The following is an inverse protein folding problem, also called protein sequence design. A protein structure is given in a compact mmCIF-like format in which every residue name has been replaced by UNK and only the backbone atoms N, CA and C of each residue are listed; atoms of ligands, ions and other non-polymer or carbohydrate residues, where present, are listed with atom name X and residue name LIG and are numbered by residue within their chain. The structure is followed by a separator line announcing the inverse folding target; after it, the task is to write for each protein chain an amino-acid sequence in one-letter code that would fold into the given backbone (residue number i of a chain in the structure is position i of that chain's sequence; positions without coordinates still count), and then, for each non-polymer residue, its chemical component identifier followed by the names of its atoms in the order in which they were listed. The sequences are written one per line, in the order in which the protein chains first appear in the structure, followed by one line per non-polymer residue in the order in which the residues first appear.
data_IF_974524561955
#
_entry.id   IF_974524561955
#
_cell.length_a   1.000
_cell.length_b   1.000
_cell.length_c   1.000
_cell.angle_alpha   90.00
_cell.angle_beta   90.00
_cell.angle_gamma   90.00
#
_symmetry.space_group_name_H-M   'P 1'
#
loop_
_entity.id
_entity.type
_entity.pdbx_description
1 polymer ?
#
# COMPACT_ATOMS: atom_id res chain seq x y z
N UNK A 1 10.85 1.80 37.89
CA UNK A 1 11.13 0.77 36.76
C UNK A 1 11.36 1.33 35.48
N UNK A 2 12.75 1.77 34.78
CA UNK A 2 12.60 2.22 33.87
C UNK A 2 12.61 1.08 32.69
N UNK A 3 11.63 1.29 31.64
CA UNK A 3 10.84 0.39 30.83
C UNK A 3 12.38 0.35 29.82
N UNK A 4 13.28 -0.74 29.78
CA UNK A 4 14.17 -0.78 28.19
C UNK A 4 13.52 -1.12 27.16
N UNK A 5 13.38 0.22 26.67
CA UNK A 5 13.24 0.26 24.81
C UNK A 5 14.31 -0.34 24.44
N UNK A 6 13.87 -1.33 23.76
CA UNK A 6 15.05 -2.06 22.94
C UNK A 6 15.60 -1.20 22.12
N UNK A 7 16.35 -0.86 21.77
CA UNK A 7 17.63 0.05 21.53
C UNK A 7 17.73 -0.93 19.56
N UNK A 8 16.79 0.20 18.94
CA UNK A 8 16.65 -0.43 17.23
C UNK A 8 18.19 -0.41 16.82
N UNK A 9 18.31 -1.42 15.65
CA UNK A 9 19.95 -1.82 15.71
C UNK A 9 20.39 -0.36 14.63
N UNK A 10 21.48 -0.06 14.82
CA UNK A 10 22.03 1.54 14.27
C UNK A 10 21.63 1.51 13.02
N UNK A 11 21.90 0.34 12.17
CA UNK A 11 21.85 0.68 10.42
C UNK A 11 20.58 0.96 9.86
N UNK A 12 19.15 1.04 11.15
CA UNK A 12 17.73 1.03 10.76
C UNK A 12 17.33 2.69 11.39
N UNK A 13 18.13 3.14 12.75
CA UNK A 13 18.18 4.67 12.48
C UNK A 13 18.64 5.46 11.81
N UNK A 14 19.68 5.12 11.12
CA UNK A 14 20.74 5.68 10.07
C UNK A 14 19.82 5.58 9.16
N UNK A 15 18.55 4.84 8.37
CA UNK A 15 17.92 4.40 7.36
C UNK A 15 17.12 5.44 7.18
N UNK A 16 16.66 5.84 8.48
CA UNK A 16 15.20 6.49 8.85
C UNK A 16 15.92 8.30 8.83
N UNK A 17 17.05 8.33 8.87
CA UNK A 17 17.94 9.79 9.48
C UNK A 17 18.01 10.01 7.74
N UNK A 18 18.39 9.20 7.13
CA UNK A 18 18.80 9.51 5.75
C UNK A 18 17.25 9.18 4.97
N UNK A 19 16.72 8.71 5.09
CA UNK A 19 14.85 9.13 4.70
C UNK A 19 14.76 10.35 4.92
N UNK A 20 14.91 10.91 6.01
CA UNK A 20 14.22 12.68 7.06
C UNK A 20 15.26 13.34 5.28
N UNK A 21 16.62 13.11 5.11
CA UNK A 21 17.32 14.28 4.74
C UNK A 21 16.98 13.88 3.37
N UNK A 22 16.13 12.83 2.67
CA UNK A 22 16.32 12.77 1.31
C UNK A 22 14.44 13.38 0.66
N UNK A 23 13.71 12.73 1.93
CA UNK A 23 12.22 13.68 1.64
C UNK A 23 12.03 15.25 2.00
N UNK A 24 12.71 15.51 3.07
CA UNK A 24 12.27 17.18 3.66
C UNK A 24 13.65 17.74 3.99
N UNK A 25 14.98 16.72 3.78
CA UNK A 25 16.04 17.44 4.46
C UNK A 25 17.51 17.78 3.55
N UNK A 26 18.62 18.20 3.78
CA UNK A 26 19.42 18.26 2.83
C UNK A 26 19.57 17.73 1.33
N UNK A 27 19.17 16.79 1.33
CA UNK A 27 19.39 15.90 -0.14
C UNK A 27 17.66 16.29 -1.06
N UNK A 28 17.01 16.82 -0.28
CA UNK A 28 15.09 17.44 -0.65
C UNK A 28 15.69 17.97 -2.47
N UNK A 29 16.79 18.84 -2.73
CA UNK A 29 16.65 18.89 -4.26
C UNK A 29 18.11 18.23 -4.96
N UNK A 30 18.72 17.35 -4.34
CA UNK A 30 19.96 16.77 -4.80
C UNK A 30 19.14 15.09 -5.97
N UNK A 31 19.98 15.33 -6.96
CA UNK A 31 19.94 13.88 -7.66
C UNK A 31 20.92 12.53 -7.07
N UNK A 32 21.63 13.04 -5.73
CA UNK A 32 22.21 11.84 -5.15
C UNK A 32 22.40 11.45 -3.86
N UNK A 33 22.64 11.22 -3.15
CA UNK A 33 23.13 11.14 -1.72
C UNK A 33 24.46 10.85 -1.81
N UNK A 34 25.56 11.37 -0.98
CA UNK A 34 27.02 11.32 -0.86
C UNK A 34 27.02 9.87 -0.69
N UNK A 35 28.59 9.35 -1.36
CA UNK A 35 29.16 8.36 -1.39
C UNK A 35 28.94 7.84 0.13
N UNK A 36 28.85 6.07 0.19
CA UNK A 36 28.79 5.37 1.21
C UNK A 36 30.19 5.77 2.18
N UNK A 37 31.28 6.29 1.95
CA UNK A 37 32.44 6.61 2.60
C UNK A 37 32.32 7.93 3.26
N UNK A 38 31.60 8.93 2.55
CA UNK A 38 31.28 10.72 2.52
C UNK A 38 29.99 10.61 3.92
N UNK A 39 28.64 9.41 4.13
CA UNK A 39 28.34 9.22 4.59
C UNK A 39 28.17 9.04 6.12
N UNK A 40 29.20 7.45 6.01
CA UNK A 40 30.21 7.25 7.32
C UNK A 40 31.06 8.22 7.74
N UNK A 41 31.78 9.10 7.19
CA UNK A 41 32.26 10.47 8.10
C UNK A 41 31.25 11.36 8.64
N UNK A 42 30.52 11.79 7.81
CA UNK A 42 29.37 12.67 8.24
C UNK A 42 28.40 11.99 9.66
N UNK A 43 28.15 10.99 9.60
CA UNK A 43 27.49 10.21 10.56
C UNK A 43 27.78 9.41 11.64
N UNK A 44 29.48 9.47 12.00
CA UNK A 44 30.41 9.03 12.30
C UNK A 44 30.18 7.00 12.50
N UNK A 45 29.13 6.38 11.43
CA UNK A 45 29.03 5.10 11.75
C UNK A 45 30.33 4.04 10.71
N UNK A 46 30.07 3.40 10.60
CA UNK A 46 31.02 2.04 9.76
C UNK A 46 30.68 2.40 8.01
N UNK A 47 31.62 2.19 7.57
CA UNK A 47 30.94 1.78 6.01
C UNK A 47 29.88 0.68 5.96
N UNK A 48 29.71 0.09 6.65
CA UNK A 48 29.03 -1.38 6.64
C UNK A 48 27.90 -0.65 6.69
N UNK A 49 27.22 -0.14 8.37
CA UNK A 49 26.24 0.17 8.79
C UNK A 49 25.29 1.05 7.35
N UNK A 50 26.37 2.19 6.89
CA UNK A 50 26.02 2.94 5.58
C UNK A 50 25.23 2.25 5.07
N UNK A 51 26.09 1.20 4.17
CA UNK A 51 25.83 0.01 3.12
C UNK A 51 24.20 -0.57 3.52
N UNK A 52 24.56 -1.06 5.08
CA UNK A 52 22.97 -1.77 5.43
C UNK A 52 21.74 -0.53 5.24
N UNK A 53 21.63 0.33 5.81
CA UNK A 53 21.05 1.59 6.11
C UNK A 53 20.37 1.78 4.40
N UNK A 54 22.04 2.21 3.63
CA UNK A 54 21.04 2.30 1.89
C UNK A 54 20.78 1.49 1.31
N UNK A 55 20.86 -0.58 2.03
CA UNK A 55 20.09 -1.24 1.54
C UNK A 55 18.69 -0.89 1.87
N UNK A 56 18.23 -0.63 2.84
CA UNK A 56 17.00 -0.63 3.80
C UNK A 56 16.61 -0.04 2.57
N UNK A 57 16.53 1.74 2.29
CA UNK A 57 16.46 3.06 1.65
C UNK A 57 16.28 1.93 0.17
N UNK A 58 17.33 1.26 -0.63
CA UNK A 58 17.05 0.78 -2.06
C UNK A 58 16.04 -0.42 -2.00
N UNK A 59 15.59 -0.88 -1.11
CA UNK A 59 14.78 -1.93 -0.40
C UNK A 59 13.27 -1.20 -1.15
N UNK A 60 13.21 0.04 -0.16
CA UNK A 60 12.18 0.86 -0.54
C UNK A 60 11.49 1.82 -1.35
N UNK A 61 12.29 1.68 -2.29
CA UNK A 61 12.78 2.12 -3.66
C UNK A 61 12.92 3.79 -3.88
N UNK A 62 13.59 4.17 -2.28
CA UNK A 62 13.75 6.09 -2.22
C UNK A 62 14.78 6.01 -3.20
N UNK A 63 16.02 4.82 -3.18
CA UNK A 63 17.43 5.51 -3.59
C UNK A 63 17.52 3.96 -4.77
N UNK A 64 18.43 4.26 -5.41
CA UNK A 64 19.21 3.17 -6.52
C UNK A 64 20.47 3.04 -6.94
N UNK A 65 21.35 2.20 -6.69
CA UNK A 65 22.46 2.06 -6.53
C UNK A 65 22.81 2.04 -7.96
N UNK A 66 23.75 2.49 -8.61
CA UNK A 66 24.48 2.36 -10.28
C UNK A 66 25.76 2.10 -10.02
N UNK A 67 26.34 1.39 -10.36
CA UNK A 67 27.94 0.73 -10.24
C UNK A 67 28.29 1.63 -11.16
N UNK A 68 29.71 2.76 -10.78
CA UNK A 68 30.32 3.50 -11.27
C UNK A 68 29.90 5.25 -11.22
N UNK A 69 27.94 5.19 -11.09
CA UNK A 69 27.48 6.56 -10.94
C UNK A 69 27.43 6.90 -9.30
N UNK A 70 27.13 6.31 -8.46
CA UNK A 70 26.51 6.23 -7.10
C UNK A 70 25.25 5.86 -7.09
N UNK A 71 25.06 6.34 -5.13
CA UNK A 71 23.28 6.18 -5.08
C UNK A 71 22.51 7.37 -5.72
N UNK A 72 21.39 7.21 -6.30
CA UNK A 72 20.72 7.75 -7.20
C UNK A 72 19.35 8.34 -6.26
N UNK A 73 18.94 9.44 -6.28
CA UNK A 73 17.79 9.39 -5.49
C UNK A 73 16.73 9.12 -6.11
N UNK A 74 15.44 8.16 -6.10
CA UNK A 74 14.76 7.94 -7.02
C UNK A 74 13.05 8.95 -6.54
N UNK A 75 13.37 9.82 -7.55
CA UNK A 75 12.32 11.11 -7.16
C UNK A 75 11.46 10.43 -8.49
N UNK A 76 10.41 10.26 -8.15
CA UNK A 76 9.12 9.97 -8.85
C UNK A 76 8.42 11.09 -8.42
N UNK A 77 8.36 12.38 -9.44
CA UNK A 77 8.03 13.49 -9.39
C UNK A 77 6.00 12.98 -9.45
N UNK A 78 5.83 12.14 -9.74
CA UNK A 78 4.17 11.09 -9.77
C UNK A 78 4.41 10.43 -8.66
N UNK A 79 3.16 10.97 -7.79
CA UNK A 79 3.01 9.84 -6.43
C UNK A 79 2.77 8.52 -6.88
N UNK A 80 3.84 7.79 -6.50
CA UNK A 80 3.59 5.97 -6.37
C UNK A 80 3.41 5.68 -5.43
N UNK A 81 2.16 5.61 -5.12
CA UNK A 81 1.42 4.78 -4.23
C UNK A 81 1.67 3.35 -4.64
N UNK A 82 1.92 1.89 -4.00
CA UNK A 82 2.00 0.78 -4.22
C UNK A 82 3.40 0.37 -5.01
N UNK A 83 4.44 -0.13 -4.37
CA UNK A 83 5.17 -1.39 -5.18
C UNK A 83 4.18 -2.13 -5.11
N UNK A 84 3.89 -3.08 -6.12
CA UNK A 84 3.22 -4.25 -5.53
C UNK A 84 3.77 -5.56 -4.47
N UNK A 85 5.02 -4.79 -4.40
CA UNK A 85 6.31 -5.78 -3.53
C UNK A 85 6.02 -5.74 -1.83
N UNK A 86 5.23 -5.11 -1.44
CA UNK A 86 4.84 -4.56 -0.12
C UNK A 86 2.89 -4.70 0.14
N UNK A 87 2.55 -5.78 0.69
CA UNK A 87 1.35 -4.88 1.06
C UNK A 87 0.91 -3.88 1.98
N UNK A 88 0.10 -2.70 1.17
CA UNK A 88 0.00 -1.91 2.21
C UNK A 88 -1.64 -1.63 2.52
N UNK A 89 -2.35 -1.19 3.01
CA UNK A 89 -3.44 -0.57 2.92
C UNK A 89 -3.62 0.57 2.30
N UNK A 90 -4.62 0.97 1.41
CA UNK A 90 -4.87 2.05 1.54
C UNK A 90 -4.79 3.25 2.16
N UNK A 91 -4.68 3.26 3.33
CA UNK A 91 -5.08 4.13 3.83
C UNK A 91 -3.28 4.60 4.46
N UNK A 92 -2.47 3.32 4.41
CA UNK A 92 -1.00 3.82 4.41
C UNK A 92 -0.56 4.35 3.07
N UNK A 93 -0.61 3.68 1.76
CA UNK A 93 -0.41 4.36 0.88
C UNK A 93 -1.07 5.87 0.53
N UNK A 94 -1.19 6.28 0.75
CA UNK A 94 -2.27 7.58 0.67
C UNK A 94 -1.45 8.14 2.13
N UNK A 95 -0.90 8.18 2.93
CA UNK A 95 -0.09 8.57 3.93
C UNK A 95 1.46 8.84 3.35
N UNK A 96 2.12 7.48 3.05
CA UNK A 96 3.08 7.72 2.00
C UNK A 96 3.43 9.22 1.08
N UNK A 97 1.78 9.40 0.68
CA UNK A 97 2.13 10.62 -0.32
C UNK A 97 1.90 12.12 0.60
N UNK A 98 2.25 11.90 1.71
CA UNK A 98 2.16 13.47 2.58
C UNK A 98 0.63 13.46 2.50
N UNK A 99 -0.62 12.72 1.85
CA UNK A 99 -1.88 13.30 1.67
C UNK A 99 -2.66 12.65 2.79
N UNK A 100 -3.84 13.21 3.59
CA UNK A 100 -5.26 12.81 4.46
C UNK A 100 -6.06 12.28 3.78
N UNK A 101 -5.87 10.49 4.29
CA UNK A 101 -6.54 9.78 4.05
C UNK A 101 -7.76 9.99 4.39
N UNK A 102 -8.96 9.66 3.65
CA UNK A 102 -10.46 9.48 3.77
C UNK A 102 -11.35 8.86 2.53
N UNK A 103 -12.54 8.77 3.18
CA UNK A 103 -13.37 8.48 2.38
C UNK A 103 -14.68 9.16 1.99
N UNK A 104 -15.22 9.44 0.76
CA UNK A 104 -16.63 10.17 0.51
C UNK A 104 -17.37 9.27 -0.07
N UNK A 105 -17.47 7.90 0.01
CA UNK A 105 -18.66 7.27 -0.20
C UNK A 105 -18.55 5.61 0.74
N UNK A 106 -18.88 5.45 1.11
CA UNK A 106 -19.44 4.18 1.57
C UNK A 106 -20.47 3.30 1.73
N UNK A 107 -20.51 2.32 1.16
CA UNK A 107 -21.80 1.27 1.34
C UNK A 107 -21.42 -0.13 1.90
N UNK A 108 -22.32 -0.74 2.21
CA UNK A 108 -22.21 -1.82 3.37
C UNK A 108 -23.53 -2.60 3.38
N UNK A 109 -23.48 -4.09 2.66
CA UNK A 109 -24.65 -5.22 2.90
C UNK A 109 -24.13 -6.17 2.53
N UNK A 110 -24.40 -7.67 3.16
CA UNK A 110 -24.70 -8.91 3.00
C UNK A 110 -25.00 -9.38 1.86
N UNK A 111 -24.25 -10.11 1.10
CA UNK A 111 -24.57 -10.73 -0.11
C UNK A 111 -24.46 -11.73 0.12
N UNK A 112 -24.44 -13.20 -0.43
CA UNK A 112 -24.93 -14.61 -0.99
C UNK A 112 -23.74 -14.46 -2.36
N UNK A 113 -22.61 -15.07 -1.60
CA UNK A 113 -21.31 -15.59 -2.66
C UNK A 113 -21.77 -16.67 -4.27
N UNK A 114 -21.60 -16.02 -5.27
CA UNK A 114 -21.62 -16.65 -6.45
C UNK A 114 -20.57 -17.71 -6.80
N UNK A 115 -20.70 -18.29 -7.61
CA UNK A 115 -19.53 -19.50 -8.15
C UNK A 115 -18.24 -18.86 -7.80
N UNK A 116 -17.89 -17.92 -8.56
CA UNK A 116 -17.02 -17.28 -8.92
C UNK A 116 -15.99 -16.63 -7.74
N UNK A 117 -16.77 -16.06 -7.28
CA UNK A 117 -16.30 -15.18 -5.61
C UNK A 117 -16.07 -16.62 -4.55
N UNK A 118 -16.93 -17.52 -4.35
CA UNK A 118 -16.72 -19.02 -3.81
C UNK A 118 -15.42 -19.55 -4.16
N UNK A 119 -15.23 -19.61 -5.56
CA UNK A 119 -13.76 -19.93 -5.71
C UNK A 119 -12.82 -19.08 -5.29
N UNK A 120 -12.85 -18.06 -5.44
CA UNK A 120 -12.02 -16.81 -5.21
C UNK A 120 -11.85 -16.91 -3.88
N UNK A 121 -12.35 -17.20 -3.24
CA UNK A 121 -12.63 -16.88 -1.91
C UNK A 121 -12.58 -18.54 -0.92
N UNK A 122 -12.49 -19.71 -1.69
CA UNK A 122 -12.41 -21.30 -0.66
C UNK A 122 -13.62 -21.74 0.28
N UNK A 123 -14.91 -20.89 -0.08
CA UNK A 123 -16.24 -20.74 0.46
C UNK A 123 -17.22 -21.79 -0.34
N UNK A 124 -17.99 -22.20 0.16
CA UNK A 124 -19.21 -22.58 -0.47
C UNK A 124 -20.35 -21.51 -0.99
N UNK A 125 -20.74 -21.86 -2.71
CA UNK A 125 -21.33 -20.70 -3.45
C UNK A 125 -22.59 -21.14 -2.12
N UNK A 126 -23.24 -19.75 -2.57
CA UNK A 126 -24.58 -18.93 -1.66
C UNK A 126 -24.00 -18.68 0.11
N UNK A 127 -22.80 -18.70 0.12
CA UNK A 127 -22.00 -18.68 1.54
C UNK A 127 -22.26 -16.96 1.94
N UNK A 128 -22.89 -16.49 3.18
CA UNK A 128 -23.15 -15.04 3.20
C UNK A 128 -21.43 -14.35 3.31
N UNK A 129 -21.50 -13.45 2.46
CA UNK A 129 -20.10 -12.60 2.92
C UNK A 129 -20.27 -10.84 2.77
N UNK A 130 -19.78 -10.34 3.60
CA UNK A 130 -19.91 -9.16 3.54
C UNK A 130 -19.22 -8.37 2.17
N UNK A 131 -19.82 -7.28 1.72
CA UNK A 131 -19.54 -6.30 0.29
C UNK A 131 -19.69 -4.84 1.21
N UNK A 132 -18.17 -4.26 0.85
CA UNK A 132 -18.02 -3.02 1.34
C UNK A 132 -17.46 -1.94 0.23
N UNK A 133 -17.94 -1.63 -0.15
CA UNK A 133 -18.00 -0.50 -1.60
C UNK A 133 -17.41 0.63 -0.74
N UNK A 134 -16.38 1.31 -1.58
CA UNK A 134 -15.59 2.78 -0.81
C UNK A 134 -15.00 3.69 -2.25
N UNK A 135 -15.51 4.84 -1.78
CA UNK A 135 -14.86 5.83 -2.66
C UNK A 135 -13.91 6.47 -1.69
N UNK A 136 -12.37 6.04 -1.79
CA UNK A 136 -10.99 6.43 -1.03
C UNK A 136 -10.66 7.42 -1.62
N UNK A 137 -10.02 8.54 -0.83
CA UNK A 137 -9.70 9.70 -0.88
C UNK A 137 -8.25 10.28 -0.24
N UNK A 138 -7.62 11.13 -1.08
CA UNK A 138 -6.65 11.77 -0.83
C UNK A 138 -6.53 13.45 -0.77
N UNK A 139 -6.62 13.89 0.33
CA UNK A 139 -7.55 15.56 0.75
C UNK A 139 -8.25 15.33 -0.28
N UNK A 140 -9.50 14.95 0.48
CA UNK A 140 -11.07 14.75 -0.27
C UNK A 140 -10.60 14.77 -1.46
N UNK A 141 -10.00 14.41 -2.31
CA UNK A 141 -9.94 14.01 -3.59
C UNK A 141 -9.89 12.68 -3.90
N UNK A 142 -11.30 12.36 -4.67
CA UNK A 142 -11.18 10.89 -4.72
C UNK A 142 -10.11 10.36 -6.12
N UNK A 143 -9.50 9.16 -5.24
CA UNK A 143 -8.37 8.38 -5.87
C UNK A 143 -8.59 7.23 -6.43
N UNK A 144 -9.64 6.35 -5.28
CA UNK A 144 -9.69 5.10 -5.51
C UNK A 144 -11.04 4.60 -5.47
N UNK A 145 -11.77 3.59 -6.20
CA UNK A 145 -13.32 3.18 -5.95
C UNK A 145 -12.67 1.50 -5.44
N UNK A 146 -13.10 0.95 -4.45
CA UNK A 146 -13.21 -0.75 -4.73
C UNK A 146 -14.03 -1.15 -3.93
N UNK A 147 -14.05 -2.12 -3.98
CA UNK A 147 -15.28 -3.58 -3.55
C UNK A 147 -14.79 -4.32 -2.83
N UNK A 148 -14.69 -4.47 -1.75
CA UNK A 148 -13.59 -5.52 -0.94
C UNK A 148 -15.33 -6.18 0.07
N UNK A 149 -15.08 -7.53 -1.21
CA UNK A 149 -14.92 -8.99 -0.26
C UNK A 149 -14.75 -9.94 0.86
N UNK A 150 -15.29 -9.98 1.40
CA UNK A 150 -14.80 -11.07 2.44
C UNK A 150 -16.35 -11.99 3.40
N UNK A 151 -15.64 -13.11 3.38
CA UNK A 151 -16.54 -14.56 4.23
C UNK A 151 -17.09 -13.75 5.38
N UNK A 152 -17.88 -14.13 6.26
CA UNK A 152 -18.78 -13.93 7.23
C UNK A 152 -17.59 -14.39 8.19
N UNK A 153 -17.34 -15.45 8.35
CA UNK A 153 -16.20 -16.37 9.10
C UNK A 153 -14.64 -15.51 9.40
N UNK A 154 -14.58 -14.11 8.38
CA UNK A 154 -13.67 -13.25 8.88
C UNK A 154 -13.65 -11.87 9.39
N UNK A 155 -14.96 -11.58 8.73
CA UNK A 155 -15.64 -9.70 8.98
C UNK A 155 -16.43 -10.25 10.27
N UNK A 156 -17.30 -11.19 10.68
CA UNK A 156 -17.54 -11.20 12.09
C UNK A 156 -19.15 -11.35 11.71
N UNK A 157 -20.23 -11.86 12.26
CA UNK A 157 -21.77 -11.82 12.32
C UNK A 157 -22.11 -10.28 12.32
N UNK A 158 -21.26 -9.54 13.42
CA UNK A 158 -21.65 -8.63 14.15
C UNK A 158 -21.17 -6.90 13.68
N UNK A 159 -20.00 -7.26 12.26
CA UNK A 159 -19.31 -5.92 11.59
C UNK A 159 -20.63 -4.98 11.46
N UNK A 160 -20.15 -3.91 11.92
CA UNK A 160 -20.49 -2.21 11.57
C UNK A 160 -19.15 -1.41 10.94
N UNK A 161 -19.50 -1.20 10.10
CA UNK A 161 -18.77 0.00 9.06
C UNK A 161 -17.81 0.69 10.17
N UNK A 162 -19.09 1.58 11.49
CA UNK A 162 -18.16 2.63 12.63
C UNK A 162 -16.98 1.53 13.01
N UNK A 163 -17.07 0.26 13.14
CA UNK A 163 -16.34 -0.60 14.33
C UNK A 163 -15.02 -0.57 13.09
N UNK A 164 -15.04 -0.91 11.78
CA UNK A 164 -13.91 -0.92 10.97
C UNK A 164 -12.92 0.27 10.85
N UNK A 165 -13.24 1.45 11.23
CA UNK A 165 -12.70 2.77 10.80
C UNK A 165 -12.51 3.18 10.05
N UNK A 166 -11.09 3.83 9.50
CA UNK A 166 -10.44 4.29 8.38
C UNK A 166 -10.06 3.07 7.61
N UNK A 167 -9.88 1.97 8.02
CA UNK A 167 -8.76 1.19 7.87
C UNK A 167 -9.11 -0.60 7.80
N UNK A 168 -10.13 -1.00 7.22
CA UNK A 168 -9.93 -2.63 6.49
C UNK A 168 -9.16 -3.45 7.66
N UNK A 169 -7.62 -3.37 6.90
CA UNK A 169 -6.63 -3.85 7.21
C UNK A 169 -6.69 -3.93 9.08
N UNK A 170 -6.14 -2.56 9.40
CA UNK A 170 -6.36 -2.21 11.08
C UNK A 170 -7.56 -3.43 11.81
N UNK A 171 -8.58 -3.00 11.08
CA UNK A 171 -9.70 -3.83 11.77
C UNK A 171 -9.13 -4.84 11.71
N UNK A 172 -8.97 -5.74 10.49
CA UNK A 172 -8.52 -7.26 10.62
C UNK A 172 -7.59 -7.68 11.60
N UNK A 173 -6.74 -6.94 11.65
CA UNK A 173 -5.37 -7.24 12.63
C UNK A 173 -5.83 -6.82 14.17
N UNK A 174 -6.52 -5.62 14.53
CA UNK A 174 -6.97 -5.52 15.84
C UNK A 174 -8.41 -5.71 16.36
N UNK A 175 -8.74 -6.65 15.21
CA UNK A 175 -10.06 -6.50 16.20
C UNK A 175 -10.59 -8.26 15.65
N UNK A 176 -9.82 -8.59 14.98
CA UNK A 176 -10.46 -9.89 14.38
C UNK A 176 -8.90 -10.60 14.86
N UNK A 177 -7.42 -10.01 14.83
CA UNK A 177 -6.59 -11.20 14.88
C UNK A 177 -6.17 -11.57 14.20
N UNK A 178 -6.33 -11.58 12.69
CA UNK A 178 -6.19 -11.88 11.16
C UNK A 178 -4.84 -10.93 10.96
N UNK A 179 -4.13 -11.31 10.65
CA UNK A 179 -2.81 -10.78 9.69
C UNK A 179 -2.63 -11.50 8.48
N UNK A 180 -2.45 -10.53 7.10
CA UNK A 180 -2.04 -10.87 6.00
C UNK A 180 -0.74 -11.14 5.63
N UNK A 181 -0.69 -11.93 4.85
CA UNK A 181 0.28 -12.70 4.47
C UNK A 181 0.71 -12.11 3.18
N UNK A 182 0.36 -12.36 1.97
CA UNK A 182 0.48 -11.91 0.49
C UNK A 182 -0.81 -11.70 -0.09
N UNK A 183 -0.88 -11.21 -0.91
CA UNK A 183 -1.46 -11.35 -2.30
C UNK A 183 -1.51 -11.39 -3.49
N UNK A 184 -2.24 -11.91 -4.14
CA UNK A 184 -2.36 -11.97 -5.46
C UNK A 184 -2.99 -10.60 -6.64
N UNK A 185 -2.11 -10.12 -7.46
CA UNK A 185 -2.71 -8.85 -8.01
C UNK A 185 -2.93 -8.81 -9.24
N UNK A 186 -4.29 -9.08 -10.38
CA UNK A 186 -4.21 -8.73 -11.16
C UNK A 186 -4.68 -7.33 -11.69
N UNK A 187 -3.25 -6.64 -12.88
CA UNK A 187 -4.02 -5.38 -13.77
C UNK A 187 -4.91 -5.28 -14.38
N UNK A 188 -5.54 -4.50 -15.27
CA UNK A 188 -6.62 -4.36 -16.39
C UNK A 188 -6.89 -2.83 -16.65
N UNK A 189 -6.26 -2.51 -17.67
CA UNK A 189 -6.57 -1.15 -18.19
C UNK A 189 -8.42 -1.08 -18.56
N UNK A 190 -9.08 -0.35 -18.35
CA UNK A 190 -10.48 -0.73 -18.74
C UNK A 190 -11.12 1.06 -19.11
N UNK A 191 -12.42 1.16 -19.42
CA UNK A 191 -12.78 2.41 -19.39
C UNK A 191 -13.79 2.41 -18.05
N UNK A 192 -14.01 3.18 -17.35
CA UNK A 192 -14.54 3.68 -16.31
C UNK A 192 -16.17 3.22 -16.52
N UNK A 193 -17.07 2.71 -16.14
CA UNK A 193 -18.70 3.11 -16.34
C UNK A 193 -18.99 4.30 -16.16
N UNK A 194 -20.23 5.05 -16.06
CA UNK A 194 -20.76 5.84 -15.94
C UNK A 194 -21.04 6.10 -14.46
N UNK A 195 -21.02 5.17 -13.42
CA UNK A 195 -21.94 5.38 -12.19
C UNK A 195 -20.00 5.61 -11.37
N UNK A 196 -19.11 4.68 -11.81
CA UNK A 196 -17.70 5.11 -11.17
C UNK A 196 -17.31 5.87 -11.39
N UNK A 197 -17.02 6.05 -12.94
CA UNK A 197 -16.27 7.84 -13.54
C UNK A 197 -16.92 8.70 -12.28
N UNK A 198 -18.70 9.14 -12.59
CA UNK A 198 -19.18 9.53 -11.41
C UNK A 198 -18.55 9.96 -9.96
N UNK A 199 -17.97 8.75 -9.49
CA UNK A 199 -17.81 8.46 -7.81
C UNK A 199 -16.16 8.89 -7.96
N UNK A 200 -15.75 8.95 -8.74
CA UNK A 200 -14.56 8.99 -9.09
C UNK A 200 -13.75 10.50 -9.69
N UNK A 201 -15.04 11.40 -9.83
CA UNK A 201 -15.02 12.81 -10.43
C UNK A 201 -14.60 12.76 -11.91
N UNK A 202 -15.07 11.76 -12.48
CA UNK A 202 -14.21 11.70 -14.29
C UNK A 202 -15.34 11.61 -14.91
N UNK A 203 -14.59 11.52 -16.50
CA UNK A 203 -15.66 11.59 -17.23
C UNK A 203 -15.90 10.12 -17.62
N UNK A 204 -17.10 9.80 -18.19
CA UNK A 204 -17.45 8.33 -18.78
C UNK A 204 -16.22 8.35 -19.59
N UNK A 205 -16.14 6.32 -19.43
CA UNK A 205 -15.33 6.37 -20.67
C UNK A 205 -13.90 6.45 -20.13
N UNK A 206 -13.75 7.34 -19.38
CA UNK A 206 -12.23 7.95 -18.87
C UNK A 206 -11.21 6.34 -18.58
N UNK A 207 -10.13 6.58 -19.43
CA UNK A 207 -8.87 5.08 -19.17
C UNK A 207 -8.64 5.09 -17.19
N UNK A 208 -8.81 3.85 -16.72
CA UNK A 208 -8.75 3.70 -15.26
C UNK A 208 -8.05 2.24 -15.60
N UNK A 209 -7.50 2.12 -14.42
CA UNK A 209 -6.70 0.92 -14.02
C UNK A 209 -7.66 -0.08 -12.61
N UNK A 210 -7.65 -0.76 -13.67
CA UNK A 210 -8.72 -1.74 -12.69
C UNK A 210 -8.02 -2.93 -11.97
N UNK A 211 -7.81 -3.19 -10.80
CA UNK A 211 -6.84 -4.25 -9.70
C UNK A 211 -7.66 -5.26 -9.22
N UNK A 212 -7.80 -6.81 -10.06
CA UNK A 212 -8.53 -7.82 -9.09
C UNK A 212 -7.04 -8.08 -7.98
N UNK A 213 -7.84 -8.25 -7.27
CA UNK A 213 -6.76 -8.60 -6.10
C UNK A 213 -7.41 -9.58 -4.90
N UNK A 214 -6.75 -11.00 -5.13
CA UNK A 214 -6.83 -11.77 -3.30
C UNK A 214 -5.84 -11.52 -2.73
N UNK A 215 -6.32 -11.53 -1.00
CA UNK A 215 -5.32 -11.34 0.21
C UNK A 215 -5.55 -12.63 0.69
N UNK A 216 -4.59 -13.23 1.21
CA UNK A 216 -4.34 -14.40 2.27
C UNK A 216 -3.69 -14.43 3.28
N UNK A 217 -3.83 -14.91 4.48
CA UNK A 217 -3.41 -14.98 5.50
C UNK A 217 -2.22 -16.10 5.42
N UNK A 218 -1.05 -15.81 6.89
CA UNK A 218 -0.35 -16.48 6.78
C UNK A 218 -0.24 -18.04 6.43
N UNK A 219 -1.65 -18.59 6.51
CA UNK A 219 -1.69 -19.76 6.39
C UNK A 219 -1.80 -20.13 4.60
N UNK A 220 -1.92 -19.28 4.49
CA UNK A 220 -2.28 -19.42 2.54
C UNK A 220 -3.66 -19.66 2.47
N UNK A 221 -4.72 -18.97 3.29
CA UNK A 221 -5.90 -18.85 3.36
C UNK A 221 -6.80 -17.68 2.56
N UNK A 222 -7.42 -18.05 1.80
CA UNK A 222 -7.86 -16.60 1.33
C UNK A 222 -9.13 -16.03 2.32
N UNK A 223 -8.33 -14.49 2.20
CA UNK A 223 -9.09 -13.33 3.71
C UNK A 223 -10.71 -12.64 2.83
N UNK A 224 -9.54 -12.20 2.09
CA UNK A 224 -9.96 -10.90 1.08
C UNK A 224 -10.25 -10.87 -0.89
N UNK A 225 -11.61 -10.71 -1.11
CA UNK A 225 -11.12 -10.88 -2.78
C UNK A 225 -11.87 -9.35 -3.14
N UNK A 226 -11.35 -8.35 -3.42
CA UNK A 226 -11.45 -7.20 -3.82
C UNK A 226 -10.83 -6.83 -4.78
N UNK A 227 -11.71 -5.63 -5.93
CA UNK A 227 -11.77 -4.96 -7.04
C UNK A 227 -11.54 -3.45 -6.67
N UNK A 228 -10.75 -2.68 -7.10
CA UNK A 228 -9.79 -1.27 -6.95
C UNK A 228 -10.10 -0.70 -8.33
N UNK A 229 -10.37 0.15 -8.51
CA UNK A 229 -10.68 1.23 -9.73
C UNK A 229 -9.51 2.44 -9.57
N UNK A 230 -8.67 2.42 -9.94
CA UNK A 230 -8.03 4.00 -9.91
C UNK A 230 -7.52 4.56 -10.83
N UNK A 231 -7.65 6.29 -10.29
CA UNK A 231 -7.79 6.97 -11.19
C UNK A 231 -6.08 6.92 -11.90
N UNK A 232 -5.93 7.22 -12.93
CA UNK A 232 -4.69 7.27 -13.55
C UNK A 232 -4.06 8.54 -13.69
N UNK A 233 -4.90 9.53 -13.50
CA UNK A 233 -4.11 10.55 -13.17
C UNK A 233 -3.39 10.92 -12.07
N UNK A 234 -3.51 10.35 -11.14
CA UNK A 234 -3.48 10.20 -9.96
C UNK A 234 -2.59 9.27 -9.02
N UNK A 235 -3.04 8.08 -9.55
CA UNK A 235 -2.30 6.21 -8.85
C UNK A 235 -1.40 6.44 -10.13
N UNK A 236 -0.38 5.51 -9.51
CA UNK A 236 0.67 4.85 -10.51
C UNK A 236 1.15 3.36 -10.26
N UNK A 237 1.26 2.72 -10.20
CA UNK A 237 1.87 1.30 -10.17
C UNK A 237 3.50 1.58 -10.81
N UNK A 238 4.50 1.08 -9.53
CA UNK A 238 5.47 1.12 -9.77
C UNK A 238 6.17 -0.35 -9.42
N UNK A 239 6.41 -1.12 -11.14
CA UNK A 239 7.30 -2.39 -10.22
C UNK A 239 8.85 -2.89 -10.96
N UNK A 240 9.56 -3.25 -10.44
CA UNK A 240 11.24 -3.03 -10.21
C UNK A 240 11.60 -4.50 -10.87
N UNK A 241 11.73 -4.66 -11.90
CA UNK A 241 12.11 -5.58 -12.52
C UNK A 241 13.75 -5.71 -12.15
N UNK A 242 14.16 -7.26 -11.90
CA UNK A 242 15.89 -7.02 -11.66
C UNK A 242 16.23 -7.98 -12.71
N UNK A 243 17.25 -7.65 -13.30
CA UNK A 243 17.84 -8.55 -14.09
C UNK A 243 18.65 -9.93 -13.08
N UNK A 244 18.99 -10.85 -13.18
CA UNK A 244 19.57 -11.74 -12.89
C UNK A 244 21.02 -11.73 -12.61
#
# INVERSE_FOLDING_TARGET
MIEKRKREPLYIQIAEELREEITDGEYIDSEKIPSETKLSTKMGVSRTTIREAVGILEKDGLVNRIHGVGTIITRSDIPVSGGAERLKSFTESIKDLDMKPGTSYIDFHWEKADEKIADDLDIKTGSLIAVIERVRTGDNKPMMYTVDKLPISIIGENFTIEEMGESLFVYLREQRGINLGYSELQLRAIAAEAEIAKRLNLSPESPVLAAEEKYFDKNQEPIIYCVNIFRTDLYHFKIIGRAE
#
